data_IF_331353037326
#
_entry.id   IF_331353037326
#
_cell.length_a   1.000
_cell.length_b   1.000
_cell.length_c   1.000
_cell.angle_alpha   90.00
_cell.angle_beta   90.00
_cell.angle_gamma   90.00
#
_symmetry.space_group_name_H-M   'P 1'
#
loop_
_entity.id
_entity.type
_entity.pdbx_description
1 polymer ?
#
# COMPACT_ATOMS: atom_id res chain seq x y z
N UNK A 1 43.65 -27.07 -52.65
CA UNK A 1 43.37 -25.37 -53.60
C UNK A 1 42.05 -25.54 -52.89
N UNK A 2 41.12 -24.52 -52.52
CA UNK A 2 41.39 -23.59 -51.73
C UNK A 2 40.38 -23.39 -50.44
N UNK A 3 40.65 -22.37 -49.27
CA UNK A 3 40.05 -22.39 -48.44
C UNK A 3 38.83 -21.17 -48.52
N UNK A 4 37.79 -21.18 -47.72
CA UNK A 4 37.19 -19.98 -47.19
C UNK A 4 35.92 -20.28 -46.61
N UNK A 5 36.38 -20.23 -44.84
CA UNK A 5 35.00 -20.18 -44.20
C UNK A 5 33.78 -19.82 -44.80
N UNK A 6 32.26 -19.91 -43.96
CA UNK A 6 31.55 -18.95 -43.30
C UNK A 6 30.48 -20.11 -42.24
N UNK A 7 30.51 -20.15 -40.76
CA UNK A 7 29.64 -20.48 -40.02
C UNK A 7 28.60 -19.68 -41.02
N UNK A 8 27.04 -20.19 -40.17
CA UNK A 8 26.26 -19.14 -39.41
C UNK A 8 24.82 -19.62 -40.79
N UNK A 9 24.10 -20.30 -41.56
CA UNK A 9 22.46 -20.60 -41.69
C UNK A 9 21.41 -20.45 -40.59
N UNK A 10 22.18 -20.35 -39.38
CA UNK A 10 20.73 -20.53 -38.37
C UNK A 10 20.51 -19.17 -37.26
N UNK A 11 20.91 -18.17 -38.41
CA UNK A 11 20.12 -16.28 -37.93
C UNK A 11 19.17 -15.86 -38.63
N UNK A 12 18.55 -16.09 -39.56
CA UNK A 12 18.00 -15.80 -40.92
C UNK A 12 16.63 -15.69 -40.81
N UNK A 13 16.06 -15.96 -39.53
CA UNK A 13 14.35 -16.05 -38.89
C UNK A 13 14.28 -14.75 -38.12
N UNK A 14 15.41 -13.99 -37.35
CA UNK A 14 15.39 -12.40 -36.42
C UNK A 14 15.29 -11.44 -37.43
N UNK A 15 15.52 -11.69 -38.71
CA UNK A 15 15.69 -10.07 -39.30
C UNK A 15 14.18 -9.44 -39.70
N UNK A 16 13.15 -10.07 -39.33
CA UNK A 16 11.88 -9.03 -40.00
C UNK A 16 11.22 -8.55 -38.91
N UNK A 17 12.01 -8.27 -37.63
CA UNK A 17 11.21 -7.65 -36.15
C UNK A 17 12.01 -6.21 -36.03
N UNK A 18 13.35 -6.08 -36.82
CA UNK A 18 13.90 -5.01 -35.98
C UNK A 18 13.33 -3.47 -37.13
N UNK A 19 12.17 -3.65 -37.47
CA UNK A 19 12.05 -2.20 -38.24
C UNK A 19 10.90 -1.29 -37.86
N UNK A 20 10.75 -1.33 -36.44
CA UNK A 20 9.58 -0.50 -35.37
C UNK A 20 10.58 0.72 -34.34
N UNK A 21 11.43 0.65 -34.31
CA UNK A 21 12.20 1.47 -33.14
C UNK A 21 13.36 2.70 -33.66
N UNK A 22 12.66 3.62 -34.12
CA UNK A 22 12.67 4.88 -34.63
C UNK A 22 13.75 5.06 -32.89
N UNK A 23 15.33 5.73 -32.37
CA UNK A 23 15.41 5.70 -31.36
C UNK A 23 14.94 7.10 -30.10
N UNK A 24 14.17 6.02 -29.43
CA UNK A 24 14.00 6.70 -28.13
C UNK A 24 14.63 8.01 -27.81
N UNK A 25 15.65 8.12 -27.60
CA UNK A 25 16.95 8.86 -27.00
C UNK A 25 16.65 10.31 -26.36
N UNK A 26 16.24 10.83 -27.78
CA UNK A 26 16.36 12.20 -27.88
C UNK A 26 14.80 13.04 -27.00
N UNK A 27 13.58 11.99 -27.15
CA UNK A 27 12.55 12.19 -26.71
C UNK A 27 12.34 12.16 -24.92
N UNK A 28 13.56 11.31 -24.11
CA UNK A 28 13.09 10.64 -23.23
C UNK A 28 13.53 12.41 -22.02
N UNK A 29 14.66 13.10 -22.58
CA UNK A 29 15.23 14.01 -21.58
C UNK A 29 14.37 15.02 -21.31
N UNK A 30 13.85 15.38 -22.24
CA UNK A 30 12.78 16.60 -21.71
C UNK A 30 11.79 16.19 -21.15
N UNK A 31 11.36 15.54 -21.34
CA UNK A 31 10.13 14.67 -20.44
C UNK A 31 10.70 14.25 -18.62
N UNK A 32 12.06 13.75 -18.61
CA UNK A 32 12.82 13.50 -17.48
C UNK A 32 12.96 14.86 -16.55
N UNK A 33 13.36 16.16 -17.22
CA UNK A 33 13.52 17.18 -16.57
C UNK A 33 12.29 17.96 -15.81
N UNK A 34 11.02 17.85 -16.65
CA UNK A 34 9.51 17.96 -16.32
C UNK A 34 9.35 16.83 -15.08
N UNK A 35 9.32 15.90 -15.29
CA UNK A 35 9.06 14.93 -14.12
C UNK A 35 9.51 14.86 -12.83
N UNK A 36 10.96 15.60 -13.33
CA UNK A 36 11.97 15.74 -11.56
C UNK A 36 11.09 16.73 -10.70
N UNK A 37 10.39 17.67 -11.00
CA UNK A 37 9.94 18.78 -10.63
C UNK A 37 8.67 18.23 -9.97
N UNK A 38 7.77 17.36 -10.70
CA UNK A 38 6.09 16.66 -11.07
C UNK A 38 6.02 15.85 -10.28
N UNK A 39 7.50 15.11 -9.72
CA UNK A 39 7.64 13.70 -9.32
C UNK A 39 7.72 14.78 -7.84
N UNK A 40 8.83 15.66 -7.64
CA UNK A 40 8.97 16.01 -6.21
C UNK A 40 7.54 16.92 -5.83
N UNK A 41 6.98 17.24 -6.72
CA UNK A 41 5.51 17.96 -6.17
C UNK A 41 4.52 16.80 -5.84
N UNK A 42 4.70 15.81 -6.52
CA UNK A 42 3.46 14.59 -6.22
C UNK A 42 4.19 13.97 -4.75
N UNK A 43 5.17 13.65 -4.69
CA UNK A 43 6.47 13.40 -3.44
C UNK A 43 5.66 13.86 -2.36
N UNK A 44 6.07 15.33 -2.60
CA UNK A 44 5.65 16.47 -1.59
C UNK A 44 4.33 16.27 -0.85
N UNK A 45 3.19 16.36 -1.96
CA UNK A 45 1.52 16.14 -1.87
C UNK A 45 1.58 14.98 -0.53
N UNK A 46 1.98 13.63 -1.27
CA UNK A 46 2.10 12.34 -0.68
C UNK A 46 2.33 12.85 0.62
N UNK A 47 3.59 13.25 1.30
CA UNK A 47 4.26 13.53 2.35
C UNK A 47 3.14 14.31 3.49
N UNK A 48 2.95 15.30 3.03
CA UNK A 48 1.87 16.21 3.18
C UNK A 48 0.42 15.42 3.66
N UNK A 49 -0.72 14.32 2.67
CA UNK A 49 -1.51 13.37 3.00
C UNK A 49 -0.93 12.48 4.77
N UNK A 50 -0.16 11.85 3.97
CA UNK A 50 0.56 11.07 4.92
C UNK A 50 0.59 11.94 6.61
N UNK A 51 0.95 13.09 6.77
CA UNK A 51 1.25 13.83 7.62
C UNK A 51 0.28 13.99 9.04
N UNK A 52 -1.15 13.70 8.29
CA UNK A 52 -2.02 13.57 9.73
C UNK A 52 -2.02 12.29 10.09
N UNK A 53 -1.88 11.23 9.45
CA UNK A 53 -1.67 9.96 9.53
C UNK A 53 -1.17 9.54 11.27
N UNK A 54 -2.08 9.01 11.98
CA UNK A 54 -1.12 8.69 13.63
C UNK A 54 -0.25 7.57 13.39
N UNK A 55 0.45 7.95 14.62
CA UNK A 55 1.69 6.93 14.97
C UNK A 55 0.79 5.51 14.85
N UNK A 56 1.19 4.45 14.94
CA UNK A 56 0.80 3.29 14.84
C UNK A 56 0.71 2.77 16.18
N UNK A 57 0.19 2.43 17.32
CA UNK A 57 0.02 1.93 18.87
C UNK A 57 -0.42 0.85 19.00
N UNK A 58 0.05 -0.21 19.82
CA UNK A 58 -0.59 -1.55 20.23
C UNK A 58 -2.25 -1.22 20.81
N UNK A 59 -2.63 -2.28 20.77
CA UNK A 59 -4.36 -1.47 21.10
C UNK A 59 -4.18 -2.19 22.24
N UNK A 60 -3.04 -3.21 23.09
CA UNK A 60 -2.95 -3.21 24.33
C UNK A 60 -3.10 -2.26 25.06
N UNK A 61 -2.25 -1.00 24.70
CA UNK A 61 -1.57 0.03 25.22
C UNK A 61 -2.92 0.96 25.34
N UNK A 62 -3.77 1.48 24.09
CA UNK A 62 -4.68 1.85 23.91
C UNK A 62 -6.01 1.91 24.64
N UNK A 63 -5.91 0.10 25.29
CA UNK A 63 -7.42 -0.41 25.61
C UNK A 63 -7.08 0.28 27.57
N UNK A 64 -5.92 -0.16 27.58
CA UNK A 64 -5.88 0.59 29.34
C UNK A 64 -5.37 1.73 29.53
N UNK A 65 -5.84 2.97 28.37
CA UNK A 65 -5.68 4.62 28.70
C UNK A 65 -7.35 4.61 28.41
N UNK A 66 -7.18 5.90 29.90
CA UNK A 66 -8.46 6.35 30.52
C UNK A 66 -8.97 7.29 28.88
N UNK A 67 -8.12 8.03 27.80
CA UNK A 67 -8.29 8.94 26.64
C UNK A 67 -7.37 8.15 25.77
N UNK A 68 -7.47 7.21 24.82
CA UNK A 68 -6.82 6.64 23.95
C UNK A 68 -5.86 7.43 22.78
N UNK A 69 -4.74 7.78 23.11
CA UNK A 69 -3.87 8.98 22.20
C UNK A 69 -2.65 8.57 21.42
N UNK A 70 -2.17 9.09 20.08
CA UNK A 70 -1.44 8.85 19.28
C UNK A 70 -0.90 10.51 19.32
N UNK A 71 0.09 10.30 18.30
CA UNK A 71 0.54 11.52 17.45
C UNK A 71 0.93 11.50 16.10
N UNK A 72 0.24 12.35 15.43
CA UNK A 72 0.33 12.51 13.80
C UNK A 72 1.90 12.23 14.10
N UNK A 73 1.95 12.25 11.85
CA UNK A 73 3.45 12.54 11.64
C UNK A 73 4.11 14.04 11.71
N UNK A 74 2.83 14.73 11.20
CA UNK A 74 3.03 16.27 12.03
C UNK A 74 2.98 16.38 13.62
N UNK A 75 3.19 15.71 14.43
CA UNK A 75 3.22 16.40 15.82
C UNK A 75 1.83 16.40 16.41
N UNK A 76 0.94 16.26 15.98
CA UNK A 76 -0.13 16.75 15.93
C UNK A 76 -1.12 15.62 17.09
N UNK A 77 -1.78 15.86 18.21
CA UNK A 77 -2.53 14.70 19.23
C UNK A 77 -3.61 14.42 17.93
N UNK A 78 -3.77 12.68 18.15
CA UNK A 78 -4.65 12.12 17.83
C UNK A 78 -5.07 11.17 18.59
N UNK A 79 -6.90 11.16 18.80
CA UNK A 79 -7.37 10.86 19.81
C UNK A 79 -8.44 9.53 19.14
N UNK A 80 -8.53 8.46 19.56
CA UNK A 80 -9.15 7.02 19.24
C UNK A 80 -10.78 7.29 19.80
N UNK A 81 -11.23 6.81 19.19
CA UNK A 81 -12.50 6.40 19.63
C UNK A 81 -12.32 4.85 20.47
N UNK A 82 -12.73 4.95 21.88
CA UNK A 82 -12.72 4.10 23.03
C UNK A 82 -13.51 2.58 21.88
N UNK A 83 -14.89 2.93 21.94
CA UNK A 83 -15.51 1.98 20.94
C UNK A 83 -15.32 1.06 20.40
N UNK A 84 -14.60 2.27 18.83
CA UNK A 84 -14.31 1.72 18.17
C UNK A 84 -12.81 0.49 18.49
N UNK A 85 -12.13 0.51 19.32
CA UNK A 85 -11.10 0.21 19.65
C UNK A 85 -11.47 -1.31 20.49
N UNK A 86 -12.21 -1.31 21.30
CA UNK A 86 -13.14 -2.00 21.86
C UNK A 86 -13.50 -3.14 21.42
N UNK A 87 -14.65 -2.87 20.26
CA UNK A 87 -15.05 -3.35 19.24
C UNK A 87 -13.86 -4.31 17.98
N UNK A 88 -13.05 -3.59 18.11
CA UNK A 88 -11.93 -4.14 17.18
C UNK A 88 -11.29 -5.54 18.23
N UNK A 89 -10.90 -4.74 19.11
CA UNK A 89 -10.14 -6.04 20.30
C UNK A 89 -11.19 -7.47 20.02
N UNK A 90 -12.15 -7.19 19.99
CA UNK A 90 -13.12 -8.62 20.68
C UNK A 90 -12.95 -9.33 19.40
N UNK A 91 -12.37 -8.66 18.28
CA UNK A 91 -12.38 -9.94 17.02
C UNK A 91 -11.02 -10.73 17.16
N UNK A 92 -10.43 -10.78 18.02
CA UNK A 92 -9.41 -11.44 17.77
C UNK A 92 -9.06 -11.96 19.91
N UNK A 93 -8.18 -12.94 19.84
CA UNK A 93 -8.37 -13.32 21.10
C UNK A 93 -6.94 -12.29 22.04
N UNK A 94 -6.79 -12.28 23.20
CA UNK A 94 -6.11 -11.51 24.11
C UNK A 94 -4.06 -11.57 23.57
N UNK A 95 -4.04 -12.86 23.31
CA UNK A 95 -2.41 -12.97 23.21
C UNK A 95 -2.63 -12.91 22.04
N UNK A 96 -3.19 -11.62 21.04
CA UNK A 96 -3.14 -11.49 19.63
C UNK A 96 -3.07 -10.07 19.83
N UNK A 97 -3.04 -9.66 21.30
CA UNK A 97 -2.85 -7.94 21.14
C UNK A 97 -2.00 -7.02 20.78
N UNK A 98 -0.51 -7.71 21.39
CA UNK A 98 0.49 -6.97 21.14
C UNK A 98 1.14 -6.99 19.94
N UNK A 99 0.36 -8.11 18.91
CA UNK A 99 0.41 -7.86 17.61
C UNK A 99 -0.37 -6.80 16.48
N UNK A 100 -1.39 -6.47 17.41
CA UNK A 100 -1.99 -5.76 16.64
C UNK A 100 -1.52 -4.16 16.40
N UNK A 101 -1.54 -3.32 16.41
CA UNK A 101 -1.85 -1.82 16.23
C UNK A 101 -2.50 -0.84 15.57
N UNK A 102 -3.21 0.45 16.35
CA UNK A 102 -3.87 0.85 15.78
C UNK A 102 -2.97 2.37 15.00
N UNK A 103 -3.86 2.85 13.94
CA UNK A 103 -4.70 2.80 13.41
C UNK A 103 -3.99 1.63 12.27
N UNK A 104 -5.06 0.51 11.82
CA UNK A 104 -4.90 -0.65 10.46
C UNK A 104 -4.51 0.43 9.39
N UNK A 105 -3.58 0.16 8.66
CA UNK A 105 -3.38 0.85 7.56
C UNK A 105 -3.90 0.09 6.28
N UNK A 106 -4.48 1.16 5.41
CA UNK A 106 -4.99 0.37 4.16
C UNK A 106 -4.30 1.41 3.23
N UNK A 107 -3.10 0.79 2.81
CA UNK A 107 -2.32 0.92 1.73
C UNK A 107 -2.85 1.35 0.36
N UNK A 108 -2.23 2.48 -0.01
CA UNK A 108 -3.03 3.13 -1.02
C UNK A 108 -1.44 3.17 -2.33
N UNK A 109 -1.19 1.81 -3.03
CA UNK A 109 -0.60 2.21 -3.91
C UNK A 109 -0.68 2.76 -5.34
N UNK A 110 -0.64 3.91 -5.67
CA UNK A 110 -0.44 4.57 -7.10
C UNK A 110 -0.61 3.96 -7.96
N UNK A 111 0.57 2.98 -8.43
CA UNK A 111 0.69 2.20 -9.56
C UNK A 111 -0.34 1.03 -9.69
N UNK A 112 -1.63 0.71 -8.41
CA UNK A 112 -2.46 -0.14 -8.56
C UNK A 112 -4.23 1.00 -8.77
N UNK A 113 -4.89 0.85 -9.55
CA UNK A 113 -6.19 1.47 -9.56
C UNK A 113 -7.30 0.71 -8.93
N UNK A 114 -8.17 1.31 -8.08
CA UNK A 114 -9.42 1.19 -7.35
C UNK A 114 -9.05 0.07 -6.42
N UNK A 115 -7.91 -0.26 -6.05
CA UNK A 115 -7.32 -1.33 -4.46
C UNK A 115 -6.80 -0.51 -4.04
N UNK A 116 -6.85 -1.52 -2.88
CA UNK A 116 -5.68 -1.06 -1.32
C UNK A 116 -5.05 -2.10 -1.25
N UNK A 117 -4.24 -2.12 -0.02
CA UNK A 117 -4.18 -3.71 0.92
C UNK A 117 -3.95 -3.00 1.62
N UNK A 118 -3.71 -4.32 3.04
CA UNK A 118 -3.52 -4.62 4.17
C UNK A 118 -2.39 -5.98 4.53
N UNK A 119 -1.31 -5.41 5.03
CA UNK A 119 0.22 -6.29 5.53
C UNK A 119 -0.56 -6.28 7.00
N UNK A 120 0.45 -7.70 7.49
CA UNK A 120 0.45 -7.94 9.00
C UNK A 120 -0.97 -9.16 8.79
N UNK A 121 -0.68 -10.22 9.47
CA UNK A 121 -1.67 -11.43 9.77
C UNK A 121 -2.37 -11.03 10.58
N UNK A 122 -2.47 -10.08 11.88
CA UNK A 122 -3.65 -9.60 12.85
C UNK A 122 -4.21 -8.73 12.18
N UNK A 123 -3.77 -7.40 11.39
CA UNK A 123 -4.13 -6.30 10.89
C UNK A 123 -5.46 -7.13 9.85
N UNK A 124 -4.78 -8.62 8.86
CA UNK A 124 -5.45 -9.22 8.07
C UNK A 124 -6.91 -9.91 8.67
N UNK A 125 -6.28 -10.68 9.32
CA UNK A 125 -7.20 -11.25 10.16
C UNK A 125 -8.64 -10.19 10.87
N UNK A 126 -7.84 -9.39 11.38
CA UNK A 126 -9.10 -8.41 11.97
C UNK A 126 -10.02 -7.74 10.77
N UNK A 127 -9.34 -7.50 9.45
CA UNK A 127 -10.30 -6.54 8.62
C UNK A 127 -11.10 -7.47 7.82
N UNK A 128 -10.42 -8.80 7.73
CA UNK A 128 -11.28 -10.04 6.80
C UNK A 128 -12.61 -10.05 7.92
N UNK A 129 -12.85 -10.15 9.54
CA UNK A 129 -13.61 -10.25 10.56
C UNK A 129 -14.62 -8.97 10.28
N UNK A 130 -13.62 -8.02 10.04
CA UNK A 130 -14.66 -6.19 10.39
C UNK A 130 -15.78 -6.60 9.15
N UNK A 131 -15.31 -6.89 7.73
CA UNK A 131 -16.04 -6.94 6.53
C UNK A 131 -16.55 -8.15 6.13
N UNK A 132 -16.61 -9.28 7.24
CA UNK A 132 -17.12 -10.71 6.85
C UNK A 132 -16.83 -11.26 5.76
N UNK A 133 -15.44 -11.06 5.77
CA UNK A 133 -14.48 -11.63 3.83
C UNK A 133 -14.50 -13.46 4.39
N UNK A 134 -15.30 -14.22 3.08
CA UNK A 134 -15.00 -15.62 3.53
C UNK A 134 -13.70 -16.03 2.51
N UNK A 135 -13.53 -17.17 2.76
CA UNK A 135 -12.04 -17.84 2.56
C UNK A 135 -11.30 -17.48 1.27
N UNK A 136 -12.55 -17.07 0.20
CA UNK A 136 -11.90 -16.96 -0.98
C UNK A 136 -10.83 -15.65 -0.69
N UNK A 137 -10.91 -14.61 0.02
CA UNK A 137 -10.05 -13.82 0.09
C UNK A 137 -9.31 -14.12 0.63
N UNK A 138 -8.04 -14.59 0.16
CA UNK A 138 -6.66 -15.15 0.66
C UNK A 138 -5.70 -14.01 0.53
N UNK A 139 -4.57 -13.83 1.38
CA UNK A 139 -3.27 -12.93 1.08
C UNK A 139 -2.54 -13.10 -0.04
N UNK A 140 -2.42 -12.63 -1.21
CA UNK A 140 -1.27 -12.55 -1.86
C UNK A 140 -0.23 -11.73 -1.98
N UNK A 141 1.20 -12.60 -1.29
CA UNK A 141 2.69 -12.08 -0.97
C UNK A 141 2.00 -11.30 0.53
N UNK A 142 1.67 -11.78 1.08
CA UNK A 142 1.87 -11.45 2.80
C UNK A 142 0.06 -10.09 2.49
N UNK A 143 -0.01 -9.14 1.47
CA UNK A 143 -0.80 -8.73 0.82
C UNK A 143 -2.55 -8.74 1.28
N UNK A 144 -3.89 -8.75 1.95
CA UNK A 144 -4.51 -8.57 1.18
C UNK A 144 -5.28 -7.35 0.47
N UNK A 145 -5.37 -8.26 -0.91
CA UNK A 145 -5.93 -6.28 -1.76
C UNK A 145 -7.43 -6.58 -1.01
N UNK A 146 -8.14 -5.30 -1.57
CA UNK A 146 -9.47 -4.73 -1.44
C UNK A 146 -10.06 -3.92 -2.45
N UNK A 147 -11.01 -3.81 -2.66
CA UNK A 147 -11.59 -3.06 -3.74
C UNK A 147 -11.78 -1.66 -2.66
N UNK A 148 -11.79 -0.39 -3.15
CA UNK A 148 -11.42 1.22 -2.37
C UNK A 148 -12.80 1.04 -1.78
N UNK A 149 -13.92 0.93 -2.58
CA UNK A 149 -15.01 0.76 -1.91
C UNK A 149 -15.33 0.18 -0.41
N UNK A 150 -14.87 -0.71 -0.45
CA UNK A 150 -14.98 -2.20 0.72
C UNK A 150 -14.02 -1.12 1.86
N UNK A 151 -13.35 -0.91 1.21
CA UNK A 151 -12.03 0.23 2.44
C UNK A 151 -12.74 1.44 2.59
N UNK A 152 -13.27 2.05 2.08
CA UNK A 152 -14.01 3.53 2.34
C UNK A 152 -15.22 3.26 3.11
N UNK A 153 -15.85 2.17 3.00
CA UNK A 153 -16.92 1.30 3.94
C UNK A 153 -16.28 1.38 5.90
N UNK A 154 -14.95 0.24 5.64
CA UNK A 154 -14.03 0.32 6.33
C UNK A 154 -13.67 1.71 7.51
N UNK A 155 -13.39 2.75 6.68
CA UNK A 155 -13.29 4.21 6.67
C UNK A 155 -14.21 4.61 7.84
N UNK A 156 -15.18 4.69 6.85
CA UNK A 156 -16.54 5.95 7.64
C UNK A 156 -16.93 5.03 8.85
N UNK A 157 -16.85 3.54 9.07
CA UNK A 157 -17.05 3.14 9.93
C UNK A 157 -16.17 2.80 11.34
N UNK A 158 -14.70 2.66 11.17
CA UNK A 158 -13.99 2.89 11.85
C UNK A 158 -12.61 4.06 11.47
N UNK A 159 -13.50 5.18 11.93
CA UNK A 159 -13.10 6.92 11.53
C UNK A 159 -11.74 6.90 11.97
N UNK A 160 -11.22 6.73 13.54
CA UNK A 160 -10.15 6.50 14.35
C UNK A 160 -9.42 5.53 14.10
N UNK A 161 -9.37 4.43 14.03
CA UNK A 161 -8.96 3.06 13.95
C UNK A 161 -8.34 2.34 12.42
N UNK A 162 -8.88 2.66 11.38
CA UNK A 162 -8.44 2.73 9.86
C UNK A 162 -8.71 3.83 9.38
N UNK A 163 -6.99 3.87 8.72
CA UNK A 163 -6.56 5.02 7.69
C UNK A 163 -5.69 4.62 6.44
N UNK A 164 -5.95 5.36 5.39
CA UNK A 164 -5.20 5.29 4.30
C UNK A 164 -4.21 5.44 4.37
N UNK A 165 -2.97 4.75 3.84
CA UNK A 165 -1.79 5.13 3.99
C UNK A 165 -0.99 5.51 2.62
N UNK A 166 -0.91 6.42 2.06
CA UNK A 166 -0.37 6.30 0.87
C UNK A 166 1.27 5.93 0.68
N UNK A 167 1.48 4.85 -0.51
CA UNK A 167 2.93 5.09 -0.65
C UNK A 167 3.80 6.30 -1.51
N UNK A 168 4.75 6.29 -0.90
CA UNK A 168 5.68 7.23 -1.36
C UNK A 168 6.81 6.53 -2.54
#
# INVERSE_FOLDING_TARGET
MAFIFYLGTTLMYFSLLAGIFGHPYKIKVINTMRNDVINKLIITQIKELNSSIPKRRPIVELLNEGTPESVTKSGEKYFFDKNEIRSIAKLIPRYKYDSLELPIYLYVDPEVEDQVYVTGETDIEVIKKLLNLGERYKPIDRKLWLPKVMARNLRLKYKTCVHFFWLL
#
